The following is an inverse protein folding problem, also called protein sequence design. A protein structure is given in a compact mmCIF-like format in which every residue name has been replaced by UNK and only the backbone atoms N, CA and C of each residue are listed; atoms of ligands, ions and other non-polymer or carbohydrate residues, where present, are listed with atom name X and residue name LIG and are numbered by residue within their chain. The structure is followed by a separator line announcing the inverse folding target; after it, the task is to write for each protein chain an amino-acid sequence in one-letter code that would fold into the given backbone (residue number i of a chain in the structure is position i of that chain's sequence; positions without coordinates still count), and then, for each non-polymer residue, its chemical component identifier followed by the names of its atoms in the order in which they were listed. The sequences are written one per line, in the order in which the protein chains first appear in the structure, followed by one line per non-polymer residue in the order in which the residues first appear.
data_IF_008842706939
#
_entry.id   IF_008842706939
#
_cell.length_a   1.000
_cell.length_b   1.000
_cell.length_c   1.000
_cell.angle_alpha   90.00
_cell.angle_beta   90.00
_cell.angle_gamma   90.00
#
_symmetry.space_group_name_H-M   'P 1'
#
loop_
_entity.id
_entity.type
_entity.pdbx_description
1 polymer ?
#
# COMPACT_ATOMS: atom_id res chain seq x y z
N UNK A 1 24.51 21.10 6.62
CA UNK A 1 24.83 20.12 6.08
C UNK A 1 24.66 19.11 6.03
N UNK A 2 23.36 18.64 5.29
CA UNK A 2 22.92 17.37 5.33
C UNK A 2 23.46 16.10 5.15
N UNK A 3 23.99 15.26 5.65
CA UNK A 3 24.67 14.16 5.43
C UNK A 3 23.36 13.13 4.72
N UNK A 4 22.92 12.87 3.25
CA UNK A 4 22.41 12.48 2.60
C UNK A 4 23.44 10.61 2.73
N UNK A 5 23.52 10.24 3.20
CA UNK A 5 24.35 8.62 3.85
C UNK A 5 23.72 8.01 2.38
N UNK A 6 24.12 8.25 1.37
CA UNK A 6 23.30 7.30 -0.45
C UNK A 6 24.30 5.97 0.44
N UNK A 7 23.24 5.39 1.12
CA UNK A 7 23.49 3.67 1.37
C UNK A 7 22.70 3.03 0.47
N UNK A 8 23.50 1.94 0.13
CA UNK A 8 22.43 1.38 -1.07
C UNK A 8 21.44 0.86 -0.02
N UNK A 9 21.45 0.02 0.86
CA UNK A 9 20.35 -0.56 1.20
C UNK A 9 20.29 0.09 3.10
N UNK A 10 19.52 0.01 3.65
CA UNK A 10 18.54 0.57 5.29
C UNK A 10 18.02 -0.98 5.28
N UNK A 11 18.37 -1.25 6.13
CA UNK A 11 17.69 -1.95 7.20
C UNK A 11 17.50 -1.74 8.57
N UNK A 12 16.68 -1.60 8.87
CA UNK A 12 16.28 -1.12 10.68
C UNK A 12 15.14 -2.43 11.35
N UNK A 13 15.84 -2.92 12.44
CA UNK A 13 15.07 -3.72 13.18
C UNK A 13 14.67 -2.33 14.33
N UNK A 14 13.20 -2.01 14.69
CA UNK A 14 12.88 -1.49 15.78
C UNK A 14 12.56 -0.47 15.08
N UNK A 15 12.92 0.93 15.37
CA UNK A 15 12.34 1.91 15.82
C UNK A 15 13.27 2.89 14.35
N UNK A 16 12.72 3.46 13.06
CA UNK A 16 12.93 4.14 12.06
C UNK A 16 12.20 5.19 12.15
N UNK A 17 13.27 6.57 12.75
CA UNK A 17 12.56 7.91 12.55
C UNK A 17 13.30 8.81 12.14
N UNK A 18 13.15 9.14 10.79
CA UNK A 18 13.89 10.36 9.84
C UNK A 18 12.89 10.70 8.88
N UNK A 19 13.32 11.85 8.54
CA UNK A 19 12.40 12.76 7.67
C UNK A 19 12.63 12.40 6.82
N UNK A 20 13.57 12.29 5.82
CA UNK A 20 13.89 11.88 4.54
C UNK A 20 14.49 10.54 4.20
N UNK A 21 14.19 9.59 3.69
CA UNK A 21 14.98 8.51 3.08
C UNK A 21 15.12 8.39 1.70
N UNK A 22 16.42 7.86 1.98
CA UNK A 22 16.76 7.70 0.26
C UNK A 22 17.65 6.53 -0.28
N UNK A 23 17.35 5.64 -0.60
CA UNK A 23 18.16 4.34 -0.93
C UNK A 23 17.61 3.60 -2.23
N UNK A 24 18.51 2.67 -2.08
CA UNK A 24 18.55 1.71 -3.84
C UNK A 24 17.26 0.35 -2.94
N UNK A 25 16.91 0.09 -1.49
CA UNK A 25 16.46 -0.40 -1.03
C UNK A 25 16.36 -0.37 0.40
N UNK A 26 14.99 -0.09 1.14
CA UNK A 26 14.53 0.13 2.40
C UNK A 26 14.00 -1.15 2.97
N UNK A 27 14.12 -1.95 4.32
CA UNK A 27 13.56 -2.32 4.91
C UNK A 27 13.42 -2.37 6.31
N UNK A 28 12.01 -1.91 6.82
CA UNK A 28 12.03 -1.79 8.61
C UNK A 28 11.48 -2.72 9.23
N UNK A 29 11.45 -3.37 10.12
CA UNK A 29 10.84 -4.56 10.68
C UNK A 29 10.74 -3.24 12.06
N UNK A 30 9.22 -3.24 12.08
CA UNK A 30 9.24 -2.19 13.58
C UNK A 30 8.01 -0.89 13.11
N UNK A 31 8.94 -0.16 13.96
CA UNK A 31 8.17 1.59 13.43
C UNK A 31 9.17 2.21 12.34
N UNK A 32 7.89 2.68 11.36
CA UNK A 32 8.67 3.76 10.37
C UNK A 32 7.97 4.86 10.58
N UNK A 33 8.35 6.17 11.00
CA UNK A 33 8.28 7.59 11.27
C UNK A 33 8.85 8.08 9.77
N UNK A 34 8.24 8.54 8.37
CA UNK A 34 9.09 9.80 7.64
C UNK A 34 8.35 10.50 7.27
N UNK A 35 8.41 11.74 6.49
CA UNK A 35 7.70 12.24 6.26
C UNK A 35 8.27 11.98 4.28
N UNK A 36 9.42 11.32 4.11
CA UNK A 36 9.38 11.28 2.60
C UNK A 36 10.83 10.12 2.49
N UNK A 37 9.97 8.59 1.79
CA UNK A 37 10.72 7.37 2.19
C UNK A 37 10.87 7.42 0.16
N UNK A 38 11.95 7.22 -0.02
CA UNK A 38 11.99 6.98 -1.81
C UNK A 38 13.16 5.88 -1.95
N UNK A 39 12.91 4.89 -2.55
CA UNK A 39 13.39 3.70 -2.92
C UNK A 39 13.90 3.27 -3.88
N UNK A 40 15.05 3.04 -4.55
CA UNK A 40 14.70 3.17 -6.16
C UNK A 40 14.68 2.01 -6.65
N UNK A 41 14.57 0.29 -5.77
CA UNK A 41 13.97 -0.85 -6.40
C UNK A 41 13.10 -1.53 -5.29
N UNK A 42 12.83 -1.41 -3.79
CA UNK A 42 12.25 -1.61 -2.87
C UNK A 42 12.15 -0.98 -1.71
N UNK A 43 10.95 -1.05 -1.19
CA UNK A 43 10.86 -0.40 0.36
C UNK A 43 9.51 -1.77 0.92
N UNK A 44 10.26 -2.27 1.82
CA UNK A 44 9.63 -3.66 2.84
C UNK A 44 9.18 -2.46 4.14
N UNK A 45 8.07 -2.87 4.45
CA UNK A 45 7.87 -2.23 5.89
C UNK A 45 7.10 -3.24 6.64
N UNK A 46 7.39 -4.20 7.61
CA UNK A 46 6.55 -5.05 8.46
C UNK A 46 6.48 -4.46 9.79
N UNK A 47 5.19 -3.83 10.38
CA UNK A 47 5.43 -3.06 11.35
C UNK A 47 3.68 -2.50 11.03
N UNK A 48 4.59 -0.88 12.05
CA UNK A 48 3.55 0.43 12.16
C UNK A 48 3.92 1.36 11.87
N UNK A 49 3.32 2.58 11.61
CA UNK A 49 4.06 3.74 11.65
C UNK A 49 3.27 5.25 11.09
N UNK A 50 3.73 5.84 10.46
CA UNK A 50 2.95 6.96 9.64
C UNK A 50 4.12 7.81 8.64
N UNK A 51 3.92 7.24 7.00
CA UNK A 51 4.71 8.24 5.73
C UNK A 51 3.89 9.27 5.30
N UNK A 52 4.68 10.33 5.08
CA UNK A 52 3.48 11.46 4.08
C UNK A 52 3.75 10.51 2.44
N UNK A 53 4.64 10.90 2.32
CA UNK A 53 5.11 10.13 0.74
C UNK A 53 6.42 8.68 1.16
N UNK A 54 5.59 7.51 0.20
CA UNK A 54 6.29 6.82 -0.11
C UNK A 54 6.06 6.21 -1.47
N UNK A 55 7.28 6.07 -2.07
CA UNK A 55 8.17 6.03 -3.83
C UNK A 55 8.95 4.98 -4.11
N UNK A 56 8.24 3.85 -4.38
CA UNK A 56 9.60 2.68 -4.89
C UNK A 56 8.52 2.18 -6.57
N UNK A 57 9.94 1.00 -7.21
CA UNK A 57 9.24 -0.24 -7.63
C UNK A 57 8.44 -0.75 -7.31
N UNK A 58 8.96 -1.22 -5.86
CA UNK A 58 8.60 -2.27 -5.09
C UNK A 58 8.17 -1.29 -3.81
N UNK A 59 6.66 -2.37 -3.17
CA UNK A 59 6.09 -1.40 -1.96
C UNK A 59 5.35 -2.91 -1.24
N UNK A 60 6.06 -3.10 -0.35
CA UNK A 60 5.53 -4.19 0.91
C UNK A 60 5.36 -3.83 1.53
N UNK A 61 4.41 -3.74 2.33
CA UNK A 61 3.37 -2.99 3.42
C UNK A 61 2.78 -3.97 4.30
N UNK A 62 3.14 -4.03 5.56
CA UNK A 62 2.49 -5.19 6.67
C UNK A 62 2.48 -4.74 7.69
N UNK A 63 0.98 -4.49 8.15
CA UNK A 63 0.65 -4.21 9.44
C UNK A 63 0.58 -5.43 10.65
N UNK A 64 1.03 -5.10 11.58
CA UNK A 64 0.68 -5.91 12.59
C UNK A 64 -0.04 -5.69 13.87
N UNK A 65 -0.17 -5.40 14.74
CA UNK A 65 -0.72 -5.14 15.85
C UNK A 65 -1.39 -3.98 15.63
N UNK A 66 -0.42 -2.28 15.04
CA UNK A 66 -0.86 -1.37 14.84
C UNK A 66 -1.12 -0.95 13.41
N UNK A 67 -1.52 0.45 13.32
CA UNK A 67 -1.72 0.43 11.71
C UNK A 67 -0.26 0.81 11.17
N UNK A 68 0.17 0.56 9.37
CA UNK A 68 0.70 1.87 8.98
C UNK A 68 -0.21 2.33 8.28
N UNK A 69 0.39 3.92 8.11
CA UNK A 69 -0.69 5.13 7.66
C UNK A 69 0.61 5.36 6.81
N UNK A 70 0.08 5.49 5.44
CA UNK A 70 0.80 6.13 4.47
C UNK A 70 -0.27 7.36 3.90
N UNK A 71 0.35 8.43 3.67
CA UNK A 71 -0.51 9.49 2.83
C UNK A 71 -0.87 9.46 1.56
N UNK A 72 0.61 9.61 1.02
CA UNK A 72 0.62 8.89 -0.70
C UNK A 72 1.63 7.89 -0.84
N UNK A 73 1.19 7.34 -1.21
CA UNK A 73 1.84 6.14 -2.26
C UNK A 73 2.41 5.87 -3.62
N UNK A 74 3.28 6.18 -4.02
CA UNK A 74 3.43 5.79 -5.83
C UNK A 74 4.45 4.86 -5.97
N UNK A 75 3.84 3.80 -6.45
CA UNK A 75 4.90 2.85 -6.59
C UNK A 75 4.52 1.87 -7.91
N UNK A 76 5.17 1.37 -8.64
CA UNK A 76 5.07 0.15 -9.85
C UNK A 76 3.93 -0.53 -9.60
N UNK A 77 4.36 -1.34 -8.32
CA UNK A 77 4.11 -2.49 -7.60
C UNK A 77 3.48 -2.49 -6.35
N UNK A 78 2.91 -2.73 -5.41
CA UNK A 78 2.48 -2.86 -4.02
C UNK A 78 1.34 -3.78 -3.84
N UNK A 79 2.27 -4.20 -2.75
CA UNK A 79 1.55 -5.61 -1.67
C UNK A 79 1.04 -4.88 -0.80
N UNK A 80 0.05 -4.80 -0.21
CA UNK A 80 -0.56 -4.97 0.93
C UNK A 80 -1.25 -5.56 1.62
N UNK A 81 -0.82 -5.27 2.85
CA UNK A 81 -1.29 -6.89 3.65
C UNK A 81 -1.41 -6.81 5.47
N UNK A 82 -2.82 -6.10 5.63
CA UNK A 82 -3.21 -6.09 7.15
C UNK A 82 -3.36 -7.40 7.63
N UNK A 83 -2.84 -7.43 8.90
CA UNK A 83 -3.15 -9.10 9.98
C UNK A 83 -4.13 -8.14 10.67
N UNK A 84 -3.60 -7.63 12.15
CA UNK A 84 -4.97 -7.20 13.43
C UNK A 84 -5.01 -6.20 13.08
N UNK A 85 -4.39 -4.95 12.44
CA UNK A 85 -4.61 -3.95 12.26
C UNK A 85 -4.29 -3.38 10.63
N UNK A 86 -5.26 -2.52 10.21
CA UNK A 86 -5.37 -2.54 8.44
C UNK A 86 -4.12 -1.73 8.25
N UNK A 87 -3.34 -1.67 6.90
CA UNK A 87 -2.84 -0.57 6.16
C UNK A 87 -3.68 0.54 6.31
N UNK A 88 -3.57 1.53 6.15
CA UNK A 88 -4.12 2.71 5.44
C UNK A 88 -3.59 3.72 4.57
N UNK A 89 -4.40 3.79 3.16
CA UNK A 89 -3.26 4.32 2.37
C UNK A 89 -4.62 5.42 2.11
N UNK A 90 -4.13 7.19 2.14
CA UNK A 90 -4.97 7.91 1.34
C UNK A 90 -5.06 8.03 -0.07
N UNK A 91 -4.23 8.11 -0.81
CA UNK A 91 -3.73 8.15 -1.86
C UNK A 91 -2.84 7.20 -2.48
N UNK A 92 -2.91 6.36 -3.31
CA UNK A 92 -2.61 5.15 -4.10
C UNK A 92 -2.52 5.37 -5.55
N UNK A 93 -1.22 5.84 -6.06
CA UNK A 93 -1.37 5.50 -7.55
C UNK A 93 -0.05 4.10 -7.71
N UNK A 94 0.00 3.66 -8.78
CA UNK A 94 0.73 2.52 -9.15
C UNK A 94 0.39 1.39 -10.23
N UNK A 95 0.81 0.60 -10.87
CA UNK A 95 0.41 0.01 -11.95
C UNK A 95 -0.20 -1.22 -11.38
N UNK A 96 0.27 -1.78 -10.48
CA UNK A 96 -0.57 -2.88 -9.79
C UNK A 96 -0.35 -3.06 -8.29
N UNK A 97 -1.14 -3.34 -7.70
CA UNK A 97 -1.45 -3.80 -5.81
C UNK A 97 -2.46 -4.83 -5.97
N UNK A 98 -2.29 -5.79 -5.12
CA UNK A 98 -3.00 -6.84 -4.00
C UNK A 98 -2.93 -6.15 -2.75
N UNK A 99 -4.23 -5.85 -2.08
CA UNK A 99 -4.71 -5.68 -0.99
C UNK A 99 -5.40 -6.38 -0.26
N UNK A 100 -5.23 -6.94 0.90
CA UNK A 100 -6.03 -7.54 1.69
C UNK A 100 -5.91 -6.75 3.35
N UNK A 101 -7.04 -6.17 3.85
CA UNK A 101 -7.10 -5.69 4.91
C UNK A 101 -6.80 -4.06 5.09
N UNK A 102 -6.96 -3.35 4.10
CA UNK A 102 -6.22 -2.34 3.63
C UNK A 102 -7.53 -1.17 3.52
N UNK A 103 -7.35 0.09 4.46
CA UNK A 103 -8.01 0.72 4.15
C UNK A 103 -7.81 2.49 3.05
N UNK A 104 -8.47 2.42 1.97
CA UNK A 104 -7.48 3.17 0.81
C UNK A 104 -8.71 4.51 0.53
N UNK A 105 -7.95 5.61 0.49
CA UNK A 105 -8.58 7.09 0.10
C UNK A 105 -9.05 6.84 -1.36
N UNK A 106 -7.77 7.06 -2.19
CA UNK A 106 -7.76 7.38 -3.52
C UNK A 106 -7.11 6.08 -4.21
N UNK A 107 -7.83 5.23 -4.95
CA UNK A 107 -7.01 4.26 -5.71
C UNK A 107 -6.79 4.92 -6.94
N UNK A 108 -5.73 5.05 -8.00
CA UNK A 108 -5.79 4.37 -9.13
C UNK A 108 -4.67 3.82 -9.15
N UNK A 109 -5.32 2.75 -10.01
CA UNK A 109 -4.32 1.65 -10.84
C UNK A 109 -4.41 1.13 -11.96
N UNK A 110 -3.72 0.38 -12.58
CA UNK A 110 -3.76 0.11 -14.07
C UNK A 110 -4.38 -1.72 -13.40
N UNK A 111 -3.72 -1.91 -12.66
CA UNK A 111 -4.53 -4.21 -12.33
C UNK A 111 -4.48 -3.46 -10.57
N UNK A 112 -5.72 -4.00 -10.54
CA UNK A 112 -6.39 -4.10 -8.50
C UNK A 112 -6.38 -5.79 -8.31
N UNK A 113 -5.98 -6.54 -7.51
CA UNK A 113 -6.64 -7.52 -6.48
C UNK A 113 -6.99 -7.16 -5.24
N UNK A 114 -8.11 -7.43 -5.16
CA UNK A 114 -8.77 -7.18 -3.49
C UNK A 114 -9.19 -7.60 -3.23
N UNK A 115 -9.04 -8.50 -2.13
CA UNK A 115 -8.69 -10.00 -0.95
C UNK A 115 -10.11 -9.04 0.01
N UNK A 116 -10.17 -10.11 1.34
CA UNK A 116 -11.08 -9.69 2.59
C UNK A 116 -10.45 -8.19 2.84
N UNK A 117 -11.75 -8.10 3.34
CA UNK A 117 -11.98 -6.80 4.83
C UNK A 117 -10.77 -5.50 3.77
N UNK A 118 -10.89 -5.07 2.57
CA UNK A 118 -10.71 -4.03 1.77
C UNK A 118 -11.79 -3.07 1.91
N UNK A 119 -11.44 -1.67 2.28
CA UNK A 119 -12.31 -0.92 1.97
C UNK A 119 -11.32 0.50 1.17
N UNK A 120 -11.92 0.87 0.18
CA UNK A 120 -11.53 1.99 -0.58
C UNK A 120 -12.94 3.39 -0.63
N UNK A 121 -12.76 4.60 -0.68
CA UNK A 121 -13.32 5.61 -0.50
C UNK A 121 -13.73 6.10 -2.43
N UNK A 122 -12.81 6.04 -2.53
CA UNK A 122 -12.76 6.56 -4.03
C UNK A 122 -11.66 5.54 -5.10
N UNK A 123 -12.19 4.57 -6.06
CA UNK A 123 -11.26 4.22 -6.77
C UNK A 123 -12.07 4.71 -8.20
N UNK A 124 -10.42 5.56 -8.29
CA UNK A 124 -10.68 6.98 -9.25
C UNK A 124 -10.77 6.53 -10.82
N UNK A 125 -9.46 5.05 -10.76
CA UNK A 125 -9.31 4.68 -11.99
C UNK A 125 -8.61 2.95 -11.61
N UNK A 126 -9.35 2.04 -13.01
CA UNK A 126 -8.54 1.06 -12.45
C UNK A 126 -9.04 0.21 -14.22
N UNK A 127 -7.68 -0.30 -15.03
CA UNK A 127 -7.92 -0.96 -16.12
C UNK A 127 -8.02 -2.13 -16.19
N UNK A 128 -8.39 -2.86 -14.41
CA UNK A 128 -8.45 -4.24 -14.60
C UNK A 128 -8.43 -4.52 -12.89
N UNK A 129 -9.56 -5.00 -12.26
CA UNK A 129 -9.66 -5.16 -11.34
C UNK A 129 -10.81 -6.56 -10.81
N UNK A 130 -9.71 -7.21 -10.08
CA UNK A 130 -10.00 -8.92 -9.56
C UNK A 130 -10.45 -8.73 -8.30
N UNK A 131 -11.55 -9.27 -7.81
CA UNK A 131 -12.46 -9.05 -6.69
C UNK A 131 -12.57 -10.66 -6.19
N UNK A 132 -11.64 -10.44 -4.78
CA UNK A 132 -10.92 -12.53 -4.60
C UNK A 132 -11.87 -12.42 -3.36
N UNK A 133 -12.90 -11.61 -2.46
CA UNK A 133 -13.36 -11.56 -1.43
C UNK A 133 -14.48 -11.06 -1.40
N UNK A 134 -16.38 -11.36 -1.50
CA UNK A 134 -16.93 -10.66 -1.14
C UNK A 134 -17.04 -9.11 0.24
N UNK A 135 -16.59 -9.41 1.07
CA UNK A 135 -15.98 -8.46 1.90
C UNK A 135 -15.38 -7.19 1.68
N UNK A 136 -15.40 -6.45 0.40
CA UNK A 136 -14.85 -5.50 0.27
C UNK A 136 -15.96 -4.06 0.17
N UNK A 137 -15.66 -2.82 0.46
CA UNK A 137 -16.42 -1.59 0.48
C UNK A 137 -15.35 -0.74 -0.33
N UNK A 138 -16.66 -0.33 -1.46
CA UNK A 138 -16.22 1.04 -2.41
C UNK A 138 -17.08 1.47 -2.29
N UNK A 139 -16.93 2.93 -1.92
CA UNK A 139 -18.18 3.91 -1.75
C UNK A 139 -18.40 4.38 -3.44
N UNK A 140 -17.11 5.01 -4.23
CA UNK A 140 -17.21 6.03 -5.33
C UNK A 140 -16.40 5.42 -6.42
N UNK A 141 -17.36 4.69 -7.04
CA UNK A 141 -16.73 3.79 -8.65
C UNK A 141 -16.41 5.05 -9.36
N UNK A 142 -15.19 5.09 -10.18
CA UNK A 142 -14.34 5.99 -11.14
C UNK A 142 -14.55 4.89 -12.52
N UNK A 143 -13.52 5.43 -13.56
CA UNK A 143 -13.54 4.90 -14.44
C UNK A 143 -12.61 3.04 -14.67
N UNK A 144 -13.64 1.94 -14.47
CA UNK A 144 -13.22 0.47 -14.67
C UNK A 144 -13.51 0.33 -15.54
N UNK A 145 -11.90 -0.64 -16.12
CA UNK A 145 -12.14 -1.49 -17.80
C UNK A 145 -12.48 -2.51 -17.34
N UNK A 146 -11.80 -3.77 -17.04
CA UNK A 146 -12.03 -5.21 -16.87
C UNK A 146 -12.38 -5.48 -15.55
N UNK A 147 -13.67 -6.26 -15.01
CA UNK A 147 -13.97 -6.61 -13.99
C UNK A 147 -13.91 -8.48 -13.57
N UNK A 148 -13.59 -8.91 -12.45
CA UNK A 148 -13.43 -10.40 -12.68
C UNK A 148 -13.81 -10.51 -10.69
N UNK A 149 -14.62 -11.35 -10.58
CA UNK A 149 -14.66 -12.03 -9.73
C UNK A 149 -14.40 -13.53 -9.29
N UNK A 150 -13.83 -13.97 -8.29
CA UNK A 150 -13.58 -15.35 -8.65
C UNK A 150 -13.94 -16.24 -6.94
N UNK A 151 -14.85 -15.22 -6.85
CA UNK A 151 -15.83 -16.02 -5.53
C UNK A 151 -17.51 -16.07 -6.34
N UNK A 152 -18.38 -16.86 -5.83
CA UNK A 152 -19.70 -17.17 -5.86
C UNK A 152 -20.77 -16.32 -5.84
N UNK A 153 -21.30 -15.23 -6.47
CA UNK A 153 -22.31 -14.05 -6.08
C UNK A 153 -23.51 -15.47 -5.87
N UNK A 154 -23.57 -15.40 -4.52
CA UNK A 154 -24.94 -15.56 -4.32
C UNK A 154 -26.16 -15.00 -5.39
N UNK A 155 -27.34 -16.57 -5.68
CA UNK A 155 -28.59 -16.23 -7.29
C UNK A 155 -29.25 -15.57 -5.87
N UNK A 156 -29.49 -14.01 -7.04
CA UNK A 156 -30.39 -12.96 -6.84
C UNK A 156 -31.62 -13.41 -7.63
N UNK A 157 -32.69 -14.37 -7.28
CA UNK A 157 -33.72 -14.58 -7.99
C UNK A 157 -34.67 -13.32 -7.65
#
# INVERSE_FOLDING_TARGET
MSRSSNRDHIIVFGRLKCPYIKAKRVQVLGVLRAVLVVADEEIVVLGSGRVNVLASNNCILLSNKRPLIVERAHCVNILVLGERAPVVLKYVRARSIYARRAIMGELEVEKAVLAELCSIETLLRASRVVFVDPHLYIENLGNIGDVKYTYELPDLG
#
